data_IF_380347534228
#
_entry.id   IF_380347534228
#
_cell.length_a   1.000
_cell.length_b   1.000
_cell.length_c   1.000
_cell.angle_alpha   90.00
_cell.angle_beta   90.00
_cell.angle_gamma   90.00
#
_symmetry.space_group_name_H-M   'P 1'
#
loop_
_entity.id
_entity.type
_entity.pdbx_description
1 polymer ?
#
# COMPACT_ATOMS: atom_id res chain seq x y z
N UNK A 1 -13.34 -22.60 -14.15
CA UNK A 1 -14.03 -21.15 -12.88
C UNK A 1 -15.01 -21.89 -12.38
N UNK A 2 -15.75 -23.04 -12.45
CA UNK A 2 -16.63 -23.45 -11.62
C UNK A 2 -16.23 -23.62 -9.82
N UNK A 3 -15.01 -24.68 -10.58
CA UNK A 3 -14.34 -25.38 -8.95
C UNK A 3 -13.63 -24.57 -8.20
N UNK A 4 -13.26 -23.50 -8.34
CA UNK A 4 -12.69 -22.44 -7.68
C UNK A 4 -13.36 -21.70 -6.90
N UNK A 5 -14.70 -21.62 -7.31
CA UNK A 5 -15.67 -20.78 -6.78
C UNK A 5 -16.14 -21.87 -5.52
N UNK A 6 -16.51 -23.19 -5.87
CA UNK A 6 -16.97 -23.80 -5.16
C UNK A 6 -15.81 -24.07 -3.90
N UNK A 7 -14.61 -23.67 -4.56
CA UNK A 7 -13.12 -24.33 -3.00
C UNK A 7 -13.63 -23.39 -2.00
N UNK A 8 -13.62 -21.90 -2.52
CA UNK A 8 -14.01 -20.79 -1.72
C UNK A 8 -14.87 -21.34 -1.01
N UNK A 9 -15.99 -21.60 -1.41
CA UNK A 9 -16.79 -21.62 -0.35
C UNK A 9 -16.93 -22.46 0.55
N UNK A 10 -16.44 -23.78 0.28
CA UNK A 10 -16.41 -24.92 1.17
C UNK A 10 -15.67 -24.41 2.45
N UNK A 11 -14.36 -23.45 2.22
CA UNK A 11 -13.37 -23.37 2.80
C UNK A 11 -14.03 -22.27 3.69
N UNK A 12 -15.05 -21.61 3.84
CA UNK A 12 -15.34 -20.73 4.31
C UNK A 12 -16.51 -21.89 5.92
N UNK A 13 -17.36 -22.79 4.85
CA UNK A 13 -18.14 -23.35 5.75
C UNK A 13 -16.74 -24.45 6.69
N UNK A 14 -15.87 -25.18 6.37
CA UNK A 14 -15.27 -25.74 7.37
C UNK A 14 -14.36 -24.82 8.54
N UNK A 15 -14.22 -23.46 8.68
CA UNK A 15 -14.30 -22.45 9.40
C UNK A 15 -15.16 -21.95 10.48
N UNK A 16 -16.31 -22.29 10.18
CA UNK A 16 -17.55 -22.11 10.76
C UNK A 16 -18.01 -23.44 11.62
N UNK A 17 -16.92 -24.57 11.52
CA UNK A 17 -17.40 -25.89 12.05
C UNK A 17 -16.37 -25.97 13.22
N UNK A 18 -15.23 -25.55 13.15
CA UNK A 18 -14.53 -25.41 13.79
C UNK A 18 -14.39 -24.72 15.38
N UNK A 19 -15.12 -23.42 15.63
CA UNK A 19 -15.59 -22.85 16.50
C UNK A 19 -16.35 -23.38 17.79
N UNK A 20 -16.06 -24.23 18.72
CA UNK A 20 -17.02 -24.37 19.84
C UNK A 20 -18.07 -25.16 19.90
N UNK A 21 -17.78 -26.58 20.36
CA UNK A 21 -18.46 -27.30 21.38
C UNK A 21 -19.92 -27.71 20.56
N UNK A 22 -19.94 -29.68 20.72
CA UNK A 22 -20.97 -29.96 21.35
C UNK A 22 -22.49 -29.42 21.63
N UNK A 23 -23.35 -30.49 21.28
CA UNK A 23 -24.92 -29.95 22.66
C UNK A 23 -26.00 -29.50 21.77
N UNK A 24 -25.50 -28.01 21.50
CA UNK A 24 -27.05 -27.13 20.66
C UNK A 24 -26.58 -26.06 20.59
N UNK A 25 -27.09 -25.47 19.41
CA UNK A 25 -26.86 -24.01 18.81
C UNK A 25 -27.68 -23.11 19.74
N UNK A 26 -27.30 -22.01 20.17
CA UNK A 26 -27.72 -21.17 21.49
C UNK A 26 -28.01 -19.97 20.10
N UNK A 27 -29.78 -19.63 20.35
CA UNK A 27 -30.41 -18.59 19.52
C UNK A 27 -29.56 -17.44 20.15
N UNK A 28 -29.69 -16.33 19.13
CA UNK A 28 -28.43 -15.00 19.39
C UNK A 28 -27.27 -14.96 19.34
N UNK A 29 -26.14 -16.23 19.17
CA UNK A 29 -24.87 -15.84 19.01
C UNK A 29 -23.85 -15.92 18.31
N UNK A 30 -24.85 -15.90 17.23
CA UNK A 30 -23.84 -15.69 15.40
C UNK A 30 -23.81 -14.20 15.79
N UNK A 31 -21.95 -14.51 15.03
CA UNK A 31 -21.09 -13.60 14.96
C UNK A 31 -20.87 -13.56 13.11
N UNK A 32 -21.26 -12.49 12.89
CA UNK A 32 -21.01 -12.13 11.55
C UNK A 32 -19.63 -11.37 11.68
N UNK A 33 -18.34 -12.27 10.77
CA UNK A 33 -17.26 -11.10 10.40
C UNK A 33 -17.28 -10.71 9.04
N UNK A 34 -16.76 -9.51 8.70
CA UNK A 34 -16.73 -9.22 7.20
C UNK A 34 -14.93 -8.90 6.76
N UNK A 35 -14.52 -9.62 6.32
CA UNK A 35 -12.96 -9.29 5.26
C UNK A 35 -13.19 -8.52 3.84
N UNK A 36 -12.35 -8.12 3.99
CA UNK A 36 -12.44 -7.64 2.45
C UNK A 36 -11.26 -8.62 1.42
N UNK A 37 -10.85 -9.02 0.24
CA UNK A 37 -9.90 -9.69 -0.20
C UNK A 37 -9.80 -8.31 -1.25
N UNK A 38 -8.56 -7.97 -1.59
CA UNK A 38 -7.89 -7.43 -2.44
C UNK A 38 -7.13 -7.67 -3.42
N UNK A 39 -7.47 -7.49 -4.46
CA UNK A 39 -6.28 -8.10 -5.65
C UNK A 39 -5.40 -6.71 -6.29
N UNK A 40 -4.07 -6.59 -5.76
CA UNK A 40 -3.36 -5.57 -6.09
C UNK A 40 -2.99 -5.68 -7.97
N UNK A 41 -2.07 -5.26 -8.85
CA UNK A 41 -1.71 -5.30 -9.94
C UNK A 41 -0.54 -3.43 -9.83
N UNK A 42 0.53 -3.53 -10.81
CA UNK A 42 0.76 -2.59 -10.84
C UNK A 42 0.64 -1.18 -11.44
N UNK A 43 -0.83 -1.44 -12.51
CA UNK A 43 -0.94 -0.54 -12.85
C UNK A 43 -2.25 0.26 -12.53
N UNK A 44 -2.64 0.07 -11.02
CA UNK A 44 -3.11 0.54 -10.17
C UNK A 44 -3.27 1.74 -9.30
N UNK A 45 -1.52 2.07 -9.73
CA UNK A 45 -0.51 3.10 -8.57
C UNK A 45 0.13 3.69 -9.98
N UNK A 46 -0.27 4.62 -10.71
CA UNK A 46 0.61 5.22 -10.99
C UNK A 46 1.65 7.05 -10.56
N UNK A 47 2.69 6.57 -10.76
CA UNK A 47 3.82 7.59 -10.16
C UNK A 47 4.66 8.21 -11.52
N UNK A 48 4.46 9.38 -11.19
CA UNK A 48 5.57 10.38 -12.10
C UNK A 48 6.09 10.91 -10.90
N UNK A 49 7.76 11.03 -11.57
CA UNK A 49 8.56 12.04 -10.49
C UNK A 49 8.92 12.86 -12.02
N UNK A 50 8.57 14.09 -12.06
CA UNK A 50 9.35 15.25 -12.78
C UNK A 50 9.89 16.46 -11.89
N UNK A 51 11.27 16.47 -12.26
CA UNK A 51 12.43 17.12 -11.69
C UNK A 51 12.19 18.38 -12.38
N UNK A 52 12.39 19.92 -11.23
CA UNK A 52 12.17 21.14 -12.27
C UNK A 52 13.00 21.70 -13.06
N UNK A 53 12.82 22.43 -14.05
CA UNK A 53 13.73 22.48 -15.01
C UNK A 53 14.44 23.89 -14.23
N UNK A 54 15.23 24.49 -15.23
CA UNK A 54 16.07 25.47 -15.07
C UNK A 54 16.61 25.88 -13.59
N UNK A 55 16.55 25.06 -12.29
CA UNK A 55 17.90 25.05 -11.19
C UNK A 55 18.73 25.24 -11.76
N UNK A 56 19.58 26.35 -11.05
CA UNK A 56 20.57 27.04 -11.01
C UNK A 56 21.83 26.73 -9.76
N UNK A 57 23.11 26.46 -10.26
CA UNK A 57 24.12 26.41 -8.94
C UNK A 57 24.13 27.47 -8.02
N UNK A 58 24.48 27.47 -6.73
CA UNK A 58 24.71 28.54 -5.79
C UNK A 58 24.06 28.07 -4.64
N UNK A 59 23.35 29.60 -3.73
CA UNK A 59 23.04 29.45 -2.21
C UNK A 59 21.46 28.92 -2.59
N UNK A 60 20.70 28.17 -2.02
CA UNK A 60 19.46 27.74 -1.91
C UNK A 60 18.61 27.87 -0.85
N UNK A 61 17.64 28.55 -0.66
CA UNK A 61 17.00 28.76 0.39
C UNK A 61 16.43 27.21 1.33
N UNK A 62 15.89 26.90 2.30
CA UNK A 62 15.73 26.16 2.44
C UNK A 62 14.17 25.87 2.19
N UNK A 63 14.17 24.56 1.50
CA UNK A 63 12.51 24.11 1.17
C UNK A 63 12.35 24.63 -0.40
N UNK A 64 13.67 24.59 -0.70
CA UNK A 64 13.56 24.85 -2.52
C UNK A 64 13.51 23.42 -3.53
N UNK A 65 12.14 23.55 -4.43
CA UNK A 65 11.58 22.79 -4.87
C UNK A 65 12.58 22.23 -6.17
N UNK A 66 12.76 20.72 -6.05
CA UNK A 66 13.98 20.01 -6.84
C UNK A 66 13.50 19.29 -7.76
N UNK A 67 11.98 19.07 -7.16
CA UNK A 67 11.35 17.59 -8.13
C UNK A 67 10.13 17.59 -7.55
N UNK A 68 8.59 17.19 -8.09
CA UNK A 68 7.40 17.01 -8.04
C UNK A 68 7.29 15.42 -8.04
N UNK A 69 6.55 14.29 -6.91
CA UNK A 69 6.10 13.28 -7.35
C UNK A 69 4.28 13.70 -7.39
N UNK A 70 3.90 12.95 -8.56
CA UNK A 70 2.53 12.77 -8.94
C UNK A 70 2.10 11.60 -8.74
N UNK A 71 1.73 11.19 -7.95
CA UNK A 71 0.48 9.78 -7.89
C UNK A 71 -0.78 10.10 -8.35
N UNK A 72 -1.25 8.95 -9.06
CA UNK A 72 -2.76 8.94 -9.40
C UNK A 72 -2.91 7.14 -9.10
N UNK A 73 -4.21 6.77 -9.24
CA UNK A 73 -4.48 5.45 -9.03
C UNK A 73 -6.03 5.47 -8.40
N UNK A 74 -6.48 3.90 -8.39
CA UNK A 74 -7.71 3.34 -7.47
C UNK A 74 -7.50 3.38 -6.34
N UNK A 75 -6.02 2.95 -5.68
CA UNK A 75 -5.24 2.99 -4.00
C UNK A 75 -5.73 4.14 -3.33
N UNK A 76 -5.95 3.77 -2.15
CA UNK A 76 -6.89 4.99 -1.48
C UNK A 76 -5.48 5.43 -0.33
N UNK A 77 -3.95 4.42 -0.35
CA UNK A 77 -3.18 5.12 0.36
C UNK A 77 -2.02 4.52 -0.47
N UNK A 78 -0.88 5.50 -0.22
CA UNK A 78 0.39 5.00 -0.97
C UNK A 78 1.45 5.38 0.40
N UNK A 79 2.94 4.79 0.37
CA UNK A 79 3.80 5.09 0.57
C UNK A 79 5.19 5.49 0.01
N UNK A 80 5.58 6.42 0.03
CA UNK A 80 6.73 6.87 -0.67
C UNK A 80 7.92 6.54 0.69
N UNK A 81 9.11 6.22 -0.12
CA UNK A 81 10.43 6.29 0.57
C UNK A 81 11.33 6.53 0.06
N UNK A 82 12.44 7.73 0.14
CA UNK A 82 13.72 7.72 -0.72
C UNK A 82 14.63 6.23 -0.83
N UNK A 83 15.04 5.93 -1.84
CA UNK A 83 16.76 4.56 -1.78
C UNK A 83 17.52 5.47 -1.40
N UNK A 84 18.30 5.35 -0.48
CA UNK A 84 19.26 6.05 -0.29
C UNK A 84 20.38 4.98 -0.27
N UNK A 85 20.42 3.95 -0.98
CA UNK A 85 21.33 2.98 -1.40
C UNK A 85 22.96 3.46 -1.81
N UNK A 86 22.77 4.86 -2.04
CA UNK A 86 23.96 5.52 -2.63
C UNK A 86 24.26 6.86 -2.01
N UNK A 87 24.25 7.17 -0.72
CA UNK A 87 24.12 8.52 -0.39
C UNK A 87 24.79 9.24 -0.75
N UNK A 88 24.66 10.12 -1.73
CA UNK A 88 26.03 11.09 -2.08
C UNK A 88 25.95 11.81 -0.83
N UNK A 89 27.11 12.22 -0.06
CA UNK A 89 27.21 12.99 0.88
C UNK A 89 27.46 14.18 0.36
N UNK A 90 26.32 15.29 0.72
CA UNK A 90 26.07 16.29 0.04
C UNK A 90 27.69 17.05 1.43
N UNK A 91 28.87 17.27 1.45
CA UNK A 91 29.53 17.27 2.32
C UNK A 91 28.93 18.73 2.55
N UNK A 92 29.02 19.16 4.19
CA UNK A 92 29.08 20.55 4.55
C UNK A 92 29.64 21.54 4.17
N UNK A 93 30.81 21.32 3.01
CA UNK A 93 31.24 22.24 3.07
C UNK A 93 30.88 22.77 1.56
N UNK A 94 29.64 23.90 2.50
CA UNK A 94 29.12 25.20 1.71
C UNK A 94 30.39 25.86 1.34
N UNK A 95 30.87 25.65 -0.41
CA UNK A 95 31.60 26.85 -0.95
C UNK A 95 31.00 28.10 -0.36
N UNK A 96 31.72 29.28 0.09
CA UNK A 96 31.55 30.14 -0.09
C UNK A 96 31.62 31.12 -1.07
#
# INVERSE_FOLDING_TARGET
MKSIKSLIIASALSMIAAGCYAGSLVPNTSTSVSANVSFSNPGQLQAQLTPVAGLMAGQHSNGDVIAQLKVSGSIKQFAVTGDYSKPETVGSNSDV
#
